data_IF_391685353963
#
_entry.id   IF_391685353963
#
_cell.length_a   1.000
_cell.length_b   1.000
_cell.length_c   1.000
_cell.angle_alpha   90.00
_cell.angle_beta   90.00
_cell.angle_gamma   90.00
#
_symmetry.space_group_name_H-M   'P 1'
#
loop_
_entity.id
_entity.type
_entity.pdbx_description
1 polymer ?
#
# COMPACT_ATOMS: atom_id res chain seq x y z
N UNK A 1 -3.17 9.09 2.02
CA UNK A 1 -2.07 9.35 2.00
C UNK A 1 -1.58 9.49 3.26
N UNK A 2 -1.94 10.45 4.22
CA UNK A 2 -1.27 11.03 5.72
C UNK A 2 -1.89 9.89 6.34
N UNK A 3 -3.13 9.06 6.44
CA UNK A 3 -3.41 8.22 7.30
C UNK A 3 -2.02 6.79 7.27
N UNK A 4 -1.53 6.78 6.25
CA UNK A 4 -0.64 5.70 5.80
C UNK A 4 0.79 6.40 5.94
N UNK A 5 0.83 7.52 5.81
CA UNK A 5 1.96 8.23 6.62
C UNK A 5 2.41 7.77 7.99
N UNK A 6 1.00 8.01 8.73
CA UNK A 6 1.14 8.20 10.26
C UNK A 6 1.11 6.59 10.50
N UNK A 7 0.30 5.68 9.67
CA UNK A 7 0.63 4.06 10.14
C UNK A 7 2.03 3.72 9.93
N UNK A 8 2.62 4.08 8.93
CA UNK A 8 4.16 3.49 8.58
C UNK A 8 5.10 4.42 9.30
N UNK A 9 4.94 5.81 9.81
CA UNK A 9 5.53 5.81 11.28
C UNK A 9 5.56 5.21 12.11
N UNK A 10 4.34 5.02 12.87
CA UNK A 10 4.16 4.57 14.22
C UNK A 10 4.46 2.88 13.94
N UNK A 11 4.07 2.28 12.86
CA UNK A 11 4.46 1.23 12.68
C UNK A 11 6.19 0.81 13.08
N UNK A 12 6.97 2.07 13.04
CA UNK A 12 8.30 2.31 13.05
C UNK A 12 8.56 2.78 14.39
N UNK A 13 7.58 3.19 15.31
CA UNK A 13 7.76 3.87 16.48
C UNK A 13 7.76 2.96 17.56
N UNK A 14 7.28 2.00 17.70
CA UNK A 14 6.89 1.03 18.52
C UNK A 14 6.94 -0.47 18.18
N UNK A 15 7.02 -1.50 18.99
CA UNK A 15 7.19 -1.77 20.28
C UNK A 15 8.49 -2.59 20.57
N UNK A 16 8.89 -2.50 21.54
CA UNK A 16 9.73 -2.97 22.67
C UNK A 16 8.67 -3.67 23.21
N UNK A 17 7.88 -5.02 22.59
CA UNK A 17 7.67 -5.73 23.13
C UNK A 17 8.13 -7.30 22.71
N UNK A 18 8.46 -7.95 23.73
CA UNK A 18 9.73 -9.11 24.13
C UNK A 18 9.16 -9.58 22.96
N UNK A 19 10.28 -9.65 21.98
CA UNK A 19 10.50 -10.91 20.72
C UNK A 19 10.02 -12.23 20.89
N UNK A 20 8.76 -11.91 21.24
CA UNK A 20 8.11 -14.06 21.12
C UNK A 20 8.46 -14.45 19.81
N UNK A 21 8.31 -13.75 18.99
CA UNK A 21 8.47 -14.37 17.78
C UNK A 21 8.99 -13.75 16.45
N UNK A 22 10.41 -14.03 16.04
CA UNK A 22 11.25 -14.10 15.17
C UNK A 22 10.32 -13.75 13.67
N UNK A 23 9.34 -13.67 13.65
CA UNK A 23 8.72 -13.70 12.29
C UNK A 23 8.76 -12.33 11.84
N UNK A 24 8.79 -11.61 10.67
CA UNK A 24 9.08 -10.43 10.18
C UNK A 24 7.54 -10.06 9.94
N UNK A 25 7.20 -9.93 10.85
CA UNK A 25 5.71 -9.23 10.96
C UNK A 25 5.21 -7.67 10.06
N UNK A 26 6.46 -7.02 10.31
CA UNK A 26 7.08 -5.53 9.50
C UNK A 26 6.83 -6.04 8.01
N UNK A 27 7.03 -6.86 7.54
CA UNK A 27 7.31 -6.60 6.03
C UNK A 27 6.04 -7.00 5.70
N UNK A 28 5.07 -8.33 6.38
CA UNK A 28 3.93 -8.40 6.05
C UNK A 28 2.74 -7.33 6.51
N UNK A 29 2.97 -5.85 7.36
CA UNK A 29 2.32 -4.53 7.25
C UNK A 29 2.79 -4.05 6.18
N UNK A 30 4.48 -3.60 6.04
CA UNK A 30 4.48 -3.31 4.58
C UNK A 30 3.85 -3.70 3.02
N UNK A 31 4.11 -4.98 3.07
CA UNK A 31 3.28 -5.19 2.27
C UNK A 31 1.59 -5.38 2.01
N UNK A 32 0.91 -5.60 3.25
CA UNK A 32 -0.78 -5.30 3.52
C UNK A 32 -0.44 -3.60 3.04
N UNK A 33 -0.23 -2.94 3.57
CA UNK A 33 -0.46 -1.41 3.36
C UNK A 33 0.01 -0.76 1.97
N UNK A 34 0.30 -1.30 1.55
CA UNK A 34 0.36 -0.93 0.23
C UNK A 34 -0.31 -1.74 -0.87
N UNK A 35 -0.81 -2.76 -0.83
CA UNK A 35 -1.34 -3.85 -1.17
C UNK A 35 -3.04 -2.68 -1.47
N UNK A 36 -3.59 -2.23 0.19
CA UNK A 36 -5.01 -1.73 0.98
C UNK A 36 -4.22 -0.34 0.17
N UNK A 37 -3.60 0.42 -0.08
CA UNK A 37 -3.38 1.80 -0.07
C UNK A 37 -4.07 1.44 -2.04
N UNK A 38 -3.22 0.73 -2.84
CA UNK A 38 -3.45 0.48 -4.65
C UNK A 38 -4.94 0.04 -4.79
N UNK A 39 -5.09 -0.46 -3.84
CA UNK A 39 -6.76 -0.76 -4.35
C UNK A 39 -7.94 0.54 -3.71
N UNK A 40 -7.80 0.84 -2.53
CA UNK A 40 -8.59 1.93 -2.39
C UNK A 40 -8.27 3.17 -3.27
N UNK A 41 -7.12 3.20 -3.43
CA UNK A 41 -6.54 4.81 -4.30
C UNK A 41 -7.11 4.35 -5.72
N UNK A 42 -7.40 3.30 -6.22
CA UNK A 42 -7.99 3.00 -7.54
C UNK A 42 -9.67 3.18 -7.30
N UNK A 43 -10.03 2.39 -5.97
CA UNK A 43 -11.71 2.70 -6.15
C UNK A 43 -12.12 4.28 -6.37
N UNK A 44 -11.01 4.92 -4.94
CA UNK A 44 -11.49 6.34 -4.80
C UNK A 44 -11.13 6.82 -5.97
N UNK A 45 -10.63 6.79 -7.18
CA UNK A 45 -10.35 7.52 -8.47
C UNK A 45 -11.18 7.60 -9.41
N UNK A 46 -11.95 6.26 -9.58
CA UNK A 46 -13.05 5.42 -10.26
C UNK A 46 -14.36 6.57 -9.16
N UNK A 47 -14.51 6.45 -8.00
CA UNK A 47 -15.85 7.23 -7.87
C UNK A 47 -15.75 8.68 -7.98
N UNK A 48 -14.43 9.36 -8.23
CA UNK A 48 -14.29 10.72 -7.91
C UNK A 48 -14.76 10.90 -9.93
N UNK A 49 -14.69 10.85 -10.87
CA UNK A 49 -14.21 10.71 -12.01
C UNK A 49 -15.22 9.57 -12.82
N UNK A 50 -16.05 9.66 -12.67
CA UNK A 50 -17.29 8.79 -13.42
C UNK A 50 -17.14 9.96 -14.82
N UNK A 51 -17.67 8.95 -15.83
CA UNK A 51 -17.29 8.09 -16.39
C UNK A 51 -16.00 7.74 -16.70
N UNK A 52 -15.01 6.51 -15.79
CA UNK A 52 -13.82 6.28 -15.78
C UNK A 52 -13.87 4.73 -15.43
N UNK A 53 -12.69 4.23 -16.27
CA UNK A 53 -12.50 2.43 -16.34
C UNK A 53 -11.06 2.43 -15.99
N UNK A 54 -10.95 1.33 -14.81
CA UNK A 54 -9.97 0.94 -14.40
C UNK A 54 -9.44 0.09 -15.31
N UNK A 55 -7.83 0.72 -15.75
CA UNK A 55 -7.60 -0.28 -16.90
C UNK A 55 -5.70 -0.78 -16.62
N UNK A 56 -5.54 -1.81 -16.75
CA UNK A 56 -3.45 -2.44 -16.14
C UNK A 56 -3.02 -1.18 -16.51
N UNK A 57 -2.66 -0.18 -17.02
CA UNK A 57 -1.60 0.96 -17.52
C UNK A 57 -2.06 2.05 -16.23
N UNK A 58 -3.48 2.54 -15.68
CA UNK A 58 -3.54 3.11 -14.89
C UNK A 58 -2.86 2.62 -13.25
N UNK A 59 -3.82 1.06 -12.96
CA UNK A 59 -3.01 0.53 -11.82
C UNK A 59 -1.39 0.34 -11.83
N UNK A 60 -1.11 0.13 -13.07
CA UNK A 60 1.17 0.30 -12.77
C UNK A 60 1.35 1.59 -13.07
N UNK A 61 0.91 2.42 -13.30
CA UNK A 61 1.18 4.08 -12.59
C UNK A 61 0.74 4.12 -11.31
N UNK A 62 -0.60 3.54 -10.91
CA UNK A 62 -1.16 3.30 -9.19
C UNK A 62 0.06 2.80 -8.03
N UNK A 63 0.53 1.93 -8.88
CA UNK A 63 1.35 0.96 -8.14
C UNK A 63 2.83 1.49 -8.16
N UNK A 64 3.57 2.19 -9.11
CA UNK A 64 4.93 2.07 -9.26
C UNK A 64 4.61 4.18 -7.89
N UNK A 65 3.49 4.98 -8.43
CA UNK A 65 3.71 5.94 -7.50
C UNK A 65 3.04 5.26 -5.75
N UNK A 66 2.87 4.50 -5.39
CA UNK A 66 2.83 4.24 -4.38
C UNK A 66 3.99 3.37 -3.93
N UNK A 67 5.00 2.51 -4.76
CA UNK A 67 6.03 2.06 -4.26
C UNK A 67 7.03 3.12 -3.71
N UNK A 68 7.25 4.64 -5.07
CA UNK A 68 7.54 5.44 -5.17
C UNK A 68 7.45 6.03 -3.90
N UNK A 69 6.63 6.39 -3.50
CA UNK A 69 6.04 7.11 -1.76
C UNK A 69 6.08 6.28 -0.77
N UNK A 70 6.56 4.75 -0.80
CA UNK A 70 6.90 4.05 0.45
C UNK A 70 8.75 4.28 0.06
N UNK A 71 9.37 3.98 -0.28
CA UNK A 71 10.45 4.47 -0.61
C UNK A 71 10.98 5.69 0.12
N UNK A 72 9.92 6.59 -0.23
CA UNK A 72 10.35 8.51 0.18
C UNK A 72 10.02 8.09 1.57
N UNK A 73 8.68 7.16 2.32
CA UNK A 73 8.86 6.97 3.36
C UNK A 73 9.67 6.24 4.31
N UNK A 74 10.21 5.04 3.59
CA UNK A 74 11.57 4.54 4.78
C UNK A 74 13.03 5.19 4.37
N UNK A 75 13.06 6.16 3.51
CA UNK A 75 13.81 7.52 3.67
C UNK A 75 13.73 7.84 4.66
N UNK A 76 12.29 8.46 5.07
CA UNK A 76 12.03 9.41 6.18
C UNK A 76 12.40 8.71 7.91
N UNK A 77 12.03 7.38 7.47
CA UNK A 77 11.93 6.29 8.62
C UNK A 77 13.34 7.08 9.22
N UNK A 78 14.61 6.21 8.14
CA UNK A 78 15.91 5.92 8.65
C UNK A 78 16.34 7.81 9.18
N UNK A 79 16.13 9.00 8.23
CA UNK A 79 16.66 10.58 8.51
C UNK A 79 16.22 10.36 10.28
N UNK A 80 14.82 10.08 10.40
CA UNK A 80 13.90 10.66 11.43
C UNK A 80 13.54 9.67 13.07
N UNK A 81 14.29 8.42 12.92
CA UNK A 81 13.68 7.46 13.74
C UNK A 81 15.55 7.00 14.13
N UNK A 82 15.62 7.04 15.58
CA UNK A 82 16.96 6.58 16.34
C UNK A 82 17.61 5.38 15.63
N UNK A 83 16.69 4.13 16.05
CA UNK A 83 16.90 2.85 16.11
C UNK A 83 16.43 1.79 14.61
N UNK A 84 16.12 2.57 13.55
CA UNK A 84 15.63 2.03 12.47
C UNK A 84 16.54 2.08 11.26
N UNK A 85 17.56 1.27 10.21
CA UNK A 85 17.87 1.20 9.43
C UNK A 85 17.05 1.24 7.98
N UNK A 86 17.52 1.96 7.11
CA UNK A 86 16.17 1.56 5.71
C UNK A 86 16.89 0.06 4.93
N UNK A 87 15.80 -0.57 5.23
CA UNK A 87 16.25 -1.79 4.69
C UNK A 87 15.43 -1.94 3.14
N UNK A 88 16.58 -2.58 2.47
CA UNK A 88 16.01 -3.04 1.31
C UNK A 88 14.97 -3.72 1.15
N UNK A 89 14.96 -4.42 2.13
CA UNK A 89 13.63 -5.60 2.03
C UNK A 89 12.01 -4.99 2.17
N UNK A 90 12.48 -3.93 3.04
CA UNK A 90 11.44 -2.78 3.19
C UNK A 90 10.78 -2.54 2.15
N UNK A 91 11.82 -1.58 0.82
CA UNK A 91 11.24 -1.36 -0.52
C UNK A 91 10.65 -2.18 -1.30
N UNK A 92 11.31 -3.55 -0.92
CA UNK A 92 10.72 -4.93 -1.46
C UNK A 92 9.37 -5.28 -0.99
N UNK A 93 9.04 -4.81 -0.14
CA UNK A 93 7.56 -5.63 0.74
C UNK A 93 6.69 -4.44 -0.16
N UNK A 94 7.29 -3.26 0.22
CA UNK A 94 6.31 -2.02 0.01
C UNK A 94 5.96 -2.66 -1.64
N UNK A 95 6.82 -2.82 -2.30
CA UNK A 95 6.45 -2.77 -4.25
C UNK A 95 5.69 -4.14 -4.40
N UNK A 96 5.98 -5.10 -3.65
CA UNK A 96 5.21 -6.48 -4.01
C UNK A 96 3.57 -6.14 -3.52
N UNK A 97 3.30 -5.88 -2.07
CA UNK A 97 2.26 -5.03 -2.18
C UNK A 97 1.62 -4.16 -2.61
N UNK A 98 2.49 -3.43 -3.34
CA UNK A 98 1.92 -2.33 -4.55
C UNK A 98 1.25 -3.03 -5.73
N UNK A 99 2.61 -4.24 -6.04
CA UNK A 99 2.17 -5.25 -7.05
C UNK A 99 0.70 -5.70 -7.18
N UNK A 100 0.80 -6.06 -5.67
CA UNK A 100 -0.43 -7.62 -5.41
C UNK A 100 -0.98 -6.77 -5.37
N UNK A 101 -1.64 -5.60 -5.03
CA UNK A 101 -2.55 -4.48 -4.64
C UNK A 101 -3.38 -4.16 -6.34
N UNK A 102 -2.69 -4.28 -6.99
CA UNK A 102 -3.13 -3.93 -8.60
C UNK A 102 -3.58 -5.06 -9.31
N UNK A 103 -3.23 -6.05 -8.69
CA UNK A 103 -3.72 -7.48 -9.60
C UNK A 103 -4.26 -7.97 -8.95
N UNK A 104 -4.58 -7.74 -7.79
CA UNK A 104 -6.25 -7.79 -6.84
C UNK A 104 -7.52 -6.88 -7.49
N UNK A 105 -6.73 -5.84 -7.84
CA UNK A 105 -7.92 -4.56 -8.26
C UNK A 105 -8.61 -5.35 -9.55
N UNK A 106 -7.34 -5.21 -10.27
CA UNK A 106 -7.44 -6.12 -11.54
C UNK A 106 -9.09 -7.17 -11.38
N UNK A 107 -8.49 -8.51 -10.95
CA UNK A 107 -9.18 -9.18 -10.84
C UNK A 107 -10.77 -9.24 -10.70
N UNK A 108 -10.42 -8.14 -9.19
CA UNK A 108 -11.97 -7.83 -8.53
C UNK A 108 -12.34 -6.89 -9.09
N UNK A 109 -12.44 -5.94 -10.62
CA UNK A 109 -12.67 -5.35 -10.80
C UNK A 109 -14.47 -5.68 -11.82
N UNK A 110 -14.40 -6.64 -12.01
CA UNK A 110 -15.69 -7.19 -12.84
C UNK A 110 -16.82 -7.23 -11.69
N UNK A 111 -16.54 -8.11 -10.70
CA UNK A 111 -17.40 -8.27 -9.55
C UNK A 111 -17.61 -6.85 -8.52
N UNK A 112 -16.70 -5.84 -8.22
CA UNK A 112 -16.93 -4.58 -7.31
C UNK A 112 -17.94 -3.74 -7.87
N UNK A 113 -17.97 -3.56 -9.51
CA UNK A 113 -18.82 -2.42 -10.31
C UNK A 113 -19.81 -2.93 -10.86
N UNK A 114 -20.04 -4.66 -10.96
CA UNK A 114 -21.06 -5.03 -11.55
C UNK A 114 -22.12 -5.24 -10.15
N UNK A 115 -21.84 -5.26 -8.84
CA UNK A 115 -23.10 -5.51 -8.29
C UNK A 115 -23.49 -3.60 -8.10
N UNK A 116 -22.24 -2.57 -8.15
CA UNK A 116 -22.68 -1.48 -7.97
C UNK A 116 -24.05 -0.60 -8.94
N UNK A 117 -23.80 -1.21 -10.57
CA UNK A 117 -24.61 -0.60 -11.34
C UNK A 117 -26.22 -1.73 -11.11
N UNK A 118 -26.33 -2.70 -10.52
CA UNK A 118 -27.29 -3.66 -10.12
C UNK A 118 -28.33 -2.62 -8.82
N UNK A 119 -27.60 -1.60 -8.49
CA UNK A 119 -28.45 -0.71 -6.92
C UNK A 119 -28.86 0.37 -7.18
N UNK A 120 -28.62 0.68 -8.55
CA UNK A 120 -29.34 1.88 -9.39
C UNK A 120 -30.53 1.82 -9.59
#
# INVERSE_FOLDING_TARGET
MVVITFLSLVSGISVETERLVDLPIDKLVHLTFYAVAVTLGAMAWKEKHEPFTITSRFLILLAFLASLYGTVIEVFQYCFTADRTAEWEDVLANSVGAIFGAFFTLWSKDKIWTLKTRSK
#
